data_IF_569173799338
#
_entry.id   IF_569173799338
#
_cell.length_a   1.000
_cell.length_b   1.000
_cell.length_c   1.000
_cell.angle_alpha   90.00
_cell.angle_beta   90.00
_cell.angle_gamma   90.00
#
_symmetry.space_group_name_H-M   'P 1'
#
loop_
_entity.id
_entity.type
_entity.pdbx_description
1 polymer ?
#
# COMPACT_ATOMS: atom_id res chain seq x y z
N UNK A 1 36.89 9.49 -38.49
CA UNK A 1 37.67 8.89 -37.33
C UNK A 1 36.54 8.92 -35.99
N UNK A 2 36.34 7.77 -35.16
CA UNK A 2 35.75 7.58 -34.39
C UNK A 2 36.17 8.32 -33.30
N UNK A 3 35.37 9.29 -32.66
CA UNK A 3 36.16 9.92 -31.49
C UNK A 3 36.16 9.38 -30.12
N UNK A 4 36.76 8.44 -29.98
CA UNK A 4 36.63 7.13 -28.61
C UNK A 4 36.44 7.91 -27.32
N UNK A 5 36.75 8.75 -27.24
CA UNK A 5 36.60 9.91 -25.61
C UNK A 5 35.19 10.50 -25.09
N UNK A 6 34.44 10.44 -26.44
CA UNK A 6 32.99 11.05 -26.82
C UNK A 6 31.86 9.40 -26.32
N UNK A 7 32.63 8.10 -27.00
CA UNK A 7 32.17 7.22 -26.44
C UNK A 7 31.97 6.51 -25.22
N UNK A 8 33.79 6.53 -24.77
CA UNK A 8 33.72 6.43 -23.45
C UNK A 8 33.18 7.41 -22.28
N UNK A 9 32.80 8.35 -22.80
CA UNK A 9 31.87 9.28 -21.62
C UNK A 9 30.77 8.93 -21.41
N UNK A 10 29.79 8.56 -22.95
CA UNK A 10 28.91 7.92 -23.05
C UNK A 10 28.34 7.23 -22.31
N UNK A 11 29.69 5.64 -22.42
CA UNK A 11 29.66 4.72 -22.03
C UNK A 11 29.31 4.70 -20.60
N UNK A 12 30.26 5.39 -19.98
CA UNK A 12 30.41 5.87 -18.37
C UNK A 12 29.25 6.34 -17.96
N UNK A 13 28.44 7.42 -18.81
CA UNK A 13 27.10 7.77 -18.23
C UNK A 13 26.08 6.88 -18.12
N UNK A 14 26.22 6.01 -19.08
CA UNK A 14 25.01 4.74 -19.41
C UNK A 14 25.51 3.53 -18.49
N UNK A 15 26.75 3.44 -17.47
CA UNK A 15 27.37 2.65 -16.65
C UNK A 15 26.57 3.20 -15.44
N UNK A 16 26.97 4.49 -14.89
CA UNK A 16 26.67 5.32 -14.14
C UNK A 16 24.83 5.03 -13.48
N UNK A 17 24.32 5.09 -14.69
CA UNK A 17 22.68 5.48 -14.87
C UNK A 17 22.12 3.66 -14.44
N UNK A 18 23.23 2.94 -15.19
CA UNK A 18 22.49 1.48 -14.58
C UNK A 18 22.78 0.64 -13.13
N UNK A 19 24.02 1.41 -12.52
CA UNK A 19 24.17 1.58 -11.28
C UNK A 19 23.64 2.06 -10.46
N UNK A 20 22.62 3.17 -10.55
CA UNK A 20 22.08 3.61 -10.11
C UNK A 20 20.86 3.29 -9.91
N UNK A 21 19.75 2.76 -10.59
CA UNK A 21 18.85 1.31 -10.90
C UNK A 21 19.26 0.90 -9.98
N UNK A 22 20.11 -0.09 -9.80
CA UNK A 22 20.36 -1.36 -9.34
C UNK A 22 20.14 -1.10 -8.01
N UNK A 23 20.77 -0.21 -7.28
CA UNK A 23 21.03 0.88 -6.45
C UNK A 23 19.59 1.47 -5.55
N UNK A 24 18.96 1.60 -6.60
CA UNK A 24 17.67 1.89 -5.95
C UNK A 24 16.27 1.13 -6.11
N UNK A 25 16.36 -0.16 -6.79
CA UNK A 25 16.08 -1.33 -6.68
C UNK A 25 16.38 -2.38 -5.36
N UNK A 26 17.83 -2.50 -5.09
CA UNK A 26 18.18 -2.94 -4.18
C UNK A 26 17.70 -2.36 -2.63
N UNK A 27 17.51 -0.76 -2.42
CA UNK A 27 17.26 -0.14 -1.70
C UNK A 27 15.45 -0.36 -1.06
N UNK A 28 14.65 -0.52 -2.36
CA UNK A 28 13.41 -0.92 -2.68
C UNK A 28 13.00 -2.05 -2.33
N UNK A 29 13.60 -2.91 -2.84
CA UNK A 29 12.86 -4.42 -1.92
C UNK A 29 13.95 -4.64 -0.58
N UNK A 30 14.99 -3.59 0.22
CA UNK A 30 15.21 -3.75 1.44
C UNK A 30 14.14 -3.01 1.76
N UNK A 31 14.05 -2.28 1.60
CA UNK A 31 12.73 -1.41 2.61
C UNK A 31 11.39 -2.25 2.34
N UNK A 32 10.59 -2.64 1.04
CA UNK A 32 9.68 -3.44 1.46
C UNK A 32 9.62 -4.90 1.38
N UNK A 33 10.83 -5.58 2.10
CA UNK A 33 11.01 -7.02 2.34
C UNK A 33 9.72 -7.87 3.34
N UNK A 34 9.50 -6.59 4.42
CA UNK A 34 8.70 -7.29 5.24
C UNK A 34 7.46 -7.16 5.04
N UNK A 35 6.56 -6.57 3.52
CA UNK A 35 5.69 -6.96 2.73
C UNK A 35 4.99 -8.35 2.53
N UNK A 36 6.48 -8.77 2.25
CA UNK A 36 6.64 -10.12 1.89
C UNK A 36 5.75 -11.03 3.09
N UNK A 37 6.07 -10.88 4.56
CA UNK A 37 5.08 -11.50 5.23
C UNK A 37 3.78 -11.30 5.80
N UNK A 38 3.49 -10.06 5.18
CA UNK A 38 1.73 -9.67 4.99
C UNK A 38 0.93 -9.91 3.71
N UNK A 39 1.88 -10.70 2.94
CA UNK A 39 1.03 -11.65 1.74
C UNK A 39 0.03 -12.54 1.60
N UNK A 40 0.11 -13.31 2.94
CA UNK A 40 -0.87 -14.39 3.53
C UNK A 40 -1.83 -13.61 3.74
N UNK A 41 -2.13 -12.24 4.44
CA UNK A 41 -2.84 -11.68 5.16
C UNK A 41 -3.82 -10.82 3.77
N UNK A 42 -2.73 -10.28 2.78
CA UNK A 42 -3.51 -9.61 1.53
C UNK A 42 -4.53 -10.39 0.86
N UNK A 43 -4.13 -11.51 0.78
CA UNK A 43 -4.73 -12.99 -0.10
C UNK A 43 -6.02 -13.29 0.56
N UNK A 44 -5.81 -13.29 2.22
CA UNK A 44 -7.31 -13.60 2.86
C UNK A 44 -8.00 -12.23 2.99
N UNK A 45 -7.41 -10.88 3.34
CA UNK A 45 -8.58 -10.21 3.27
C UNK A 45 -8.91 -9.55 1.17
N UNK A 46 -8.14 -9.72 0.36
CA UNK A 46 -8.86 -10.10 -1.15
C UNK A 46 -9.64 -11.05 -1.76
N UNK A 47 -9.60 -12.39 -0.83
CA UNK A 47 -10.21 -13.67 -1.26
C UNK A 47 -10.52 -14.37 -0.18
N UNK A 48 -11.50 -13.88 0.55
CA UNK A 48 -12.04 -14.45 2.42
C UNK A 48 -12.19 -15.98 2.06
N UNK A 49 -12.94 -16.53 0.54
CA UNK A 49 -13.04 -18.01 0.73
C UNK A 49 -12.09 -18.85 -0.04
N UNK A 50 -10.81 -18.36 -0.06
CA UNK A 50 -9.54 -19.22 -0.23
C UNK A 50 -9.48 -20.33 0.36
N UNK A 51 -8.44 -20.96 -0.34
CA UNK A 51 -7.76 -22.46 0.06
C UNK A 51 -6.61 -21.78 0.56
N UNK A 52 -6.74 -22.16 2.12
CA UNK A 52 -5.32 -21.60 3.00
C UNK A 52 -5.63 -22.43 4.20
N UNK A 53 -4.30 -22.59 4.80
CA UNK A 53 -4.15 -23.24 5.80
C UNK A 53 -4.29 -21.77 7.14
N UNK A 54 -5.65 -22.85 7.88
CA UNK A 54 -6.33 -21.44 8.88
C UNK A 54 -5.18 -21.22 10.06
N UNK A 55 -4.95 -22.28 10.54
CA UNK A 55 -3.89 -22.61 11.33
C UNK A 55 -2.58 -21.60 11.59
N UNK A 56 -1.69 -21.75 10.33
CA UNK A 56 -0.74 -20.94 9.81
C UNK A 56 -1.05 -19.40 9.60
N UNK A 57 -2.72 -19.39 8.88
CA UNK A 57 -2.63 -17.80 8.75
C UNK A 57 -3.24 -17.28 9.90
N UNK A 58 -4.07 -17.85 10.82
CA UNK A 58 -4.31 -17.48 12.26
C UNK A 58 -3.13 -16.70 12.75
N UNK A 59 -2.41 -18.04 12.83
CA UNK A 59 -1.01 -17.23 13.80
C UNK A 59 -0.08 -16.23 13.52
N UNK A 60 0.22 -16.21 11.77
CA UNK A 60 0.31 -15.16 11.45
C UNK A 60 0.55 -13.88 11.85
N UNK A 61 -1.67 -13.85 11.59
CA UNK A 61 -2.19 -12.42 11.81
C UNK A 61 -1.73 -12.32 13.04
N UNK A 62 -2.24 -13.02 14.05
CA UNK A 62 -2.68 -12.88 15.29
C UNK A 62 -1.07 -12.29 16.20
N UNK A 63 0.37 -12.91 15.43
CA UNK A 63 1.45 -12.23 15.76
C UNK A 63 1.44 -10.49 15.10
N UNK A 64 1.18 -10.22 13.67
CA UNK A 64 1.58 -9.29 13.33
C UNK A 64 0.35 -8.16 13.93
N UNK A 65 -0.68 -8.49 14.55
CA UNK A 65 -1.33 -7.60 15.25
C UNK A 65 -1.87 -7.66 16.31
N UNK A 66 -1.33 -8.41 16.88
CA UNK A 66 -1.09 -8.69 18.43
C UNK A 66 -2.69 -9.00 19.05
N UNK A 67 -3.11 -10.25 18.22
CA UNK A 67 -4.46 -10.99 18.66
C UNK A 67 -4.52 -12.03 19.63
N UNK A 68 -5.30 -12.74 19.30
CA UNK A 68 -5.74 -13.97 20.15
C UNK A 68 -5.75 -14.87 18.88
N UNK A 69 -4.69 -15.83 18.43
CA UNK A 69 -4.57 -16.81 17.08
C UNK A 69 -6.13 -17.61 17.27
N UNK A 70 -6.42 -18.19 18.41
CA UNK A 70 -7.57 -19.25 18.24
C UNK A 70 -8.62 -18.67 18.23
N UNK A 71 -9.33 -17.58 19.09
CA UNK A 71 -10.06 -16.93 18.58
C UNK A 71 -10.39 -16.53 16.99
N UNK A 72 -9.30 -15.58 16.71
CA UNK A 72 -9.40 -15.28 15.08
C UNK A 72 -9.14 -16.53 13.78
N UNK A 73 -8.59 -17.83 14.28
CA UNK A 73 -8.83 -19.09 13.24
C UNK A 73 -10.35 -19.31 13.65
N UNK A 74 -10.91 -19.47 14.81
CA UNK A 74 -12.35 -19.27 14.52
C UNK A 74 -13.33 -18.91 13.74
N UNK A 75 -12.55 -17.52 13.92
CA UNK A 75 -13.43 -16.70 12.90
C UNK A 75 -13.00 -16.97 11.57
N UNK A 76 -12.48 -17.13 11.21
CA UNK A 76 -12.00 -17.46 9.97
C UNK A 76 -12.70 -18.62 9.62
N UNK A 77 -12.60 -20.01 9.83
CA UNK A 77 -13.29 -20.95 9.63
C UNK A 77 -14.94 -20.91 9.83
N UNK A 78 -15.22 -19.92 10.76
CA UNK A 78 -17.07 -19.35 10.53
C UNK A 78 -17.12 -18.59 8.96
N UNK A 79 -16.51 -17.87 8.90
CA UNK A 79 -17.06 -17.21 7.72
C UNK A 79 -16.27 -17.89 6.48
N UNK A 80 -15.74 -18.96 6.59
CA UNK A 80 -15.47 -19.81 5.58
C UNK A 80 -16.74 -20.43 5.08
N UNK A 81 -17.41 -21.02 6.28
CA UNK A 81 -18.23 -21.99 6.57
C UNK A 81 -19.91 -21.24 6.32
N UNK A 82 -19.12 -20.09 5.70
CA UNK A 82 -21.21 -19.18 5.45
C UNK A 82 -21.08 -18.95 4.29
N UNK A 83 -22.31 -19.88 3.87
CA UNK A 83 -22.80 -19.97 2.27
C UNK A 83 -23.25 -18.66 1.94
N UNK A 84 -23.81 -17.82 2.82
CA UNK A 84 -24.62 -16.42 2.74
C UNK A 84 -23.49 -15.42 2.12
N UNK A 85 -22.70 -15.69 3.55
CA UNK A 85 -21.76 -14.31 2.83
C UNK A 85 -20.54 -14.77 1.41
N UNK A 86 -20.71 -16.29 1.54
CA UNK A 86 -19.84 -16.50 0.37
C UNK A 86 -20.13 -16.21 -1.12
N UNK A 87 -21.94 -15.97 -0.90
CA UNK A 87 -22.58 -15.33 -2.12
C UNK A 87 -22.71 -13.60 -2.16
N UNK A 88 -21.69 -12.97 -1.48
CA UNK A 88 -21.28 -11.50 -1.01
C UNK A 88 -20.01 -11.29 -1.40
N UNK A 89 -19.19 -12.95 -1.54
CA UNK A 89 -18.25 -11.93 -1.32
C UNK A 89 -17.10 -10.91 -2.23
N UNK A 90 -18.02 -11.37 -3.17
CA UNK A 90 -17.29 -10.03 -4.69
C UNK A 90 -17.44 -8.22 -4.10
N UNK A 91 -18.90 -8.52 -3.33
CA UNK A 91 -19.17 -6.69 -2.55
C UNK A 91 -17.93 -5.90 -2.30
N UNK A 92 -17.90 -5.21 -3.11
CA UNK A 92 -16.76 -4.02 -2.65
C UNK A 92 -16.79 -3.65 -0.79
N UNK A 93 -17.64 -3.96 -0.37
CA UNK A 93 -18.19 -3.51 1.28
C UNK A 93 -18.21 -4.79 1.56
N UNK A 94 -17.62 -6.08 1.22
CA UNK A 94 -17.64 -7.23 2.27
C UNK A 94 -17.16 -7.40 3.69
N UNK A 95 -16.14 -6.80 3.69
CA UNK A 95 -15.33 -6.67 5.09
C UNK A 95 -16.87 -5.54 6.75
N UNK A 96 -17.48 -4.90 5.91
CA UNK A 96 -18.47 -4.32 6.50
C UNK A 96 -19.52 -4.68 6.49
N UNK A 97 -19.90 -6.11 6.13
CA UNK A 97 -21.52 -7.28 6.05
C UNK A 97 -21.19 -7.87 6.97
N UNK A 98 -20.12 -8.26 7.87
CA UNK A 98 -19.66 -8.89 9.13
C UNK A 98 -20.66 -8.34 10.00
N UNK A 99 -21.37 -9.10 10.96
CA UNK A 99 -22.03 -8.09 12.36
C UNK A 99 -20.43 -8.33 13.30
N UNK A 100 -20.66 -6.92 14.01
CA UNK A 100 -19.15 -6.71 14.74
C UNK A 100 -19.15 -7.62 15.59
N UNK A 101 -20.55 -7.96 16.44
CA UNK A 101 -20.36 -8.81 17.57
C UNK A 101 -19.93 -10.35 17.21
N UNK A 102 -19.87 -11.34 16.21
CA UNK A 102 -19.51 -12.41 15.42
C UNK A 102 -17.71 -12.49 15.01
N UNK A 103 -17.64 -11.31 14.18
CA UNK A 103 -16.21 -11.17 13.68
C UNK A 103 -15.57 -10.27 14.09
N UNK A 104 -15.49 -9.41 15.18
CA UNK A 104 -14.58 -8.46 15.95
C UNK A 104 -13.31 -8.63 15.28
N UNK A 105 -12.83 -9.70 15.38
CA UNK A 105 -11.02 -9.49 15.45
C UNK A 105 -10.71 -9.33 13.52
N UNK A 106 -11.36 -10.00 12.89
CA UNK A 106 -11.47 -10.61 11.40
C UNK A 106 -11.70 -9.15 10.44
N UNK A 107 -12.85 -8.14 11.52
CA UNK A 107 -12.98 -7.15 11.37
C UNK A 107 -11.78 -5.73 11.17
N UNK A 108 -11.68 -5.87 12.74
CA UNK A 108 -10.18 -5.13 12.99
C UNK A 108 -9.26 -5.24 11.67
N UNK A 109 -8.51 -6.84 11.84
CA UNK A 109 -7.68 -6.57 10.68
C UNK A 109 -7.76 -6.15 9.51
N UNK A 110 -9.10 -6.18 8.72
CA UNK A 110 -9.41 -5.65 7.32
C UNK A 110 -9.39 -4.27 8.00
N UNK A 111 -9.99 -3.66 8.47
CA UNK A 111 -9.62 -2.12 8.76
C UNK A 111 -8.42 -1.81 8.55
N UNK A 112 -7.42 -2.56 9.54
CA UNK A 112 -5.75 -2.11 9.99
C UNK A 112 -5.22 -1.94 8.46
N UNK A 113 -5.80 -3.36 7.69
CA UNK A 113 -5.02 -3.46 6.27
C UNK A 113 -5.70 -2.42 5.16
N UNK A 114 -6.93 -2.19 5.46
CA UNK A 114 -7.16 -0.79 4.60
C UNK A 114 -6.72 0.62 4.66
N UNK A 115 -6.20 0.67 6.31
CA UNK A 115 -5.48 1.91 6.73
C UNK A 115 -4.19 1.71 6.30
N UNK A 116 -3.26 0.94 5.94
CA UNK A 116 -1.84 0.74 5.76
C UNK A 116 -1.68 1.73 4.24
N UNK A 117 -2.31 1.33 3.34
CA UNK A 117 -2.70 2.46 2.16
C UNK A 117 -3.60 3.38 1.77
N UNK A 118 -3.82 3.58 3.09
CA UNK A 118 -4.97 5.38 3.36
C UNK A 118 -4.16 6.45 4.24
N UNK A 119 -2.82 5.90 4.72
CA UNK A 119 -2.72 6.99 5.33
C UNK A 119 -1.86 7.75 5.31
N UNK A 120 -1.06 8.07 4.04
CA UNK A 120 -0.44 9.04 3.48
C UNK A 120 -0.99 9.66 2.40
N UNK A 121 -1.83 9.21 1.66
CA UNK A 121 -2.95 9.77 0.53
C UNK A 121 -3.17 11.62 0.51
N UNK A 122 -4.21 11.55 1.70
CA UNK A 122 -4.43 12.47 2.34
C UNK A 122 -3.43 14.04 2.14
N UNK A 123 -2.49 13.22 2.95
CA UNK A 123 -1.32 14.17 3.23
C UNK A 123 -0.46 14.45 2.23
N UNK A 124 -0.11 13.31 1.18
CA UNK A 124 0.41 13.61 -0.20
C UNK A 124 -0.34 14.50 -1.44
N UNK A 125 -1.76 14.03 -1.05
CA UNK A 125 -2.61 15.64 -1.70
C UNK A 125 -2.32 16.73 -1.27
N UNK A 126 -2.56 16.57 0.16
CA UNK A 126 -2.51 18.50 0.66
C UNK A 126 -1.12 18.82 0.25
N UNK A 127 -0.07 18.36 0.19
CA UNK A 127 1.42 18.76 -0.03
C UNK A 127 1.13 19.05 -1.99
N UNK A 128 0.55 18.10 -2.53
CA UNK A 128 0.62 18.52 -3.76
C UNK A 128 -0.34 19.55 -4.41
N UNK A 129 -1.35 20.30 -3.65
CA UNK A 129 -2.57 21.62 -3.73
C UNK A 129 -1.33 22.36 -3.31
N UNK A 130 -0.74 22.55 -1.72
CA UNK A 130 0.32 23.38 -1.70
C UNK A 130 1.70 23.82 -2.33
N UNK A 131 1.49 23.01 -3.35
CA UNK A 131 2.85 22.86 -4.01
C UNK A 131 2.01 23.57 -5.50
N UNK A 132 0.77 23.42 -6.13
CA UNK A 132 0.42 24.12 -6.98
C UNK A 132 0.09 25.58 -6.52
N UNK A 133 -0.39 25.84 -5.26
CA UNK A 133 -0.79 26.67 -4.52
C UNK A 133 0.59 27.79 -4.83
N UNK A 134 1.70 27.65 -4.19
CA UNK A 134 2.81 28.30 -4.37
C UNK A 134 3.38 28.35 -5.45
N UNK A 135 3.59 27.34 -6.51
CA UNK A 135 3.92 27.55 -8.24
C UNK A 135 2.98 28.82 -8.62
N UNK A 136 1.46 28.37 -8.49
CA UNK A 136 0.53 29.61 -9.44
C UNK A 136 0.65 30.82 -8.52
N UNK A 137 1.28 30.78 -7.37
CA UNK A 137 1.15 32.07 -6.51
C UNK A 137 2.95 33.10 -6.90
N UNK A 138 3.80 31.94 -7.03
CA UNK A 138 4.87 32.34 -7.81
C UNK A 138 4.84 32.90 -9.26
N UNK A 139 3.71 32.59 -9.94
CA UNK A 139 3.55 33.32 -11.10
C UNK A 139 2.46 34.37 -11.06
N UNK A 140 2.05 34.72 -9.93
CA UNK A 140 0.87 36.17 -9.16
C UNK A 140 2.12 37.30 -8.68
N UNK A 141 2.96 37.74 -9.60
CA UNK A 141 3.64 38.65 -8.66
C UNK A 141 2.53 40.08 -8.69
N UNK A 142 2.46 40.35 -7.70
CA UNK A 142 1.34 41.67 -7.64
C UNK A 142 2.71 43.31 -7.78
N UNK A 143 3.62 43.55 -8.65
CA UNK A 143 4.56 44.47 -8.31
C UNK A 143 4.24 45.04 -9.46
N UNK A 144 3.47 44.87 -10.71
CA UNK A 144 3.30 45.49 -11.72
C UNK A 144 1.66 45.89 -12.12
N UNK A 145 1.28 46.49 -10.88
CA UNK A 145 -0.31 47.63 -10.89
C UNK A 145 0.71 48.64 -10.32
N UNK A 146 1.13 49.60 -11.25
CA UNK A 146 1.56 50.89 -11.65
C UNK A 146 1.77 51.39 -13.11
N UNK A 147 0.33 51.30 -13.02
CA UNK A 147 0.33 52.61 -14.56
C UNK A 147 -0.99 52.44 -14.52
N UNK A 148 -2.27 53.54 -13.44
CA UNK A 148 -3.23 54.02 -13.63
C UNK A 148 -3.44 55.20 -12.26
N UNK A 149 -2.94 56.57 -13.38
CA UNK A 149 -3.29 57.62 -12.81
C UNK A 149 -2.67 58.70 -14.03
#
# INVERSE_FOLDING_TARGET
>A
MVDYNLLNLQLQGKGKNIELLENFHQEFERRFVNLNNLQPIFELISFPFGEFDNEDISSNLAHTFQLNSSYLEFEILTIQSDIILKARANDNNFWNLLPEGKYPLLRSVAMRIFAFFGSTYPYEAAFSQMKNIKFNCSYFNPFFEVDRA
#
